data_IF_712957958884
#
_entry.id   IF_712957958884
#
_cell.length_a   1.000
_cell.length_b   1.000
_cell.length_c   1.000
_cell.angle_alpha   90.00
_cell.angle_beta   90.00
_cell.angle_gamma   90.00
#
_symmetry.space_group_name_H-M   'P 1'
#
loop_
_entity.id
_entity.type
_entity.pdbx_description
1 polymer ?
#
# COMPACT_ATOMS: atom_id res chain seq x y z
N UNK A 1 2.77 -9.14 15.63
CA UNK A 1 3.04 -8.38 15.45
C UNK A 1 3.18 -7.04 17.29
N UNK A 2 2.17 -7.77 18.71
CA UNK A 2 2.01 -6.44 18.89
C UNK A 2 1.61 -5.72 18.60
N UNK A 3 0.33 -5.29 17.63
CA UNK A 3 -0.16 -4.48 17.05
C UNK A 3 0.58 -3.30 16.34
N UNK A 4 2.02 -3.49 15.96
CA UNK A 4 2.77 -2.82 15.04
C UNK A 4 2.59 -2.65 13.69
N UNK A 5 1.63 -3.62 12.98
CA UNK A 5 1.45 -3.99 11.46
C UNK A 5 -0.08 -4.19 11.38
N UNK A 6 -0.77 -3.29 10.27
CA UNK A 6 -1.89 -3.94 9.75
C UNK A 6 -2.03 -3.81 8.38
N UNK A 7 -2.63 -5.32 7.55
CA UNK A 7 -2.42 -5.19 6.10
C UNK A 7 -4.01 -5.04 5.75
N UNK A 8 -4.19 -4.57 4.79
CA UNK A 8 -5.57 -4.26 3.91
C UNK A 8 -5.42 -4.04 2.57
N UNK A 9 -6.45 -4.45 1.41
CA UNK A 9 -6.17 -4.06 0.15
C UNK A 9 -6.05 -2.78 0.29
N UNK A 10 -6.83 -1.87 0.33
CA UNK A 10 -6.91 -0.76 0.16
C UNK A 10 -6.64 0.36 1.58
N UNK A 11 -6.13 -0.39 2.39
CA UNK A 11 -5.91 0.34 3.83
C UNK A 11 -7.01 0.42 4.58
N UNK A 12 -6.38 0.87 5.57
CA UNK A 12 -7.38 0.93 7.14
C UNK A 12 -7.21 2.50 7.62
N UNK A 13 -8.56 3.24 8.44
CA UNK A 13 -8.14 4.15 9.28
C UNK A 13 -8.19 3.68 10.60
N UNK A 14 -6.97 4.44 11.46
CA UNK A 14 -6.94 4.28 12.66
C UNK A 14 -8.20 3.56 13.51
N UNK A 15 -9.26 4.09 13.62
CA UNK A 15 -10.95 3.67 14.03
C UNK A 15 -11.33 2.63 13.67
N UNK A 16 -10.71 2.19 12.81
CA UNK A 16 -10.80 0.74 12.61
C UNK A 16 -10.15 -0.43 12.62
N UNK A 17 -8.99 -0.05 12.91
CA UNK A 17 -7.79 -1.39 13.03
C UNK A 17 -8.39 -2.01 14.12
N UNK A 18 -8.15 -3.19 14.34
CA UNK A 18 -8.26 -4.18 15.13
C UNK A 18 -10.04 -4.67 15.52
N UNK A 19 -11.09 -3.83 14.56
CA UNK A 19 -12.12 -4.23 14.54
C UNK A 19 -12.72 -4.68 13.35
N UNK A 20 -13.81 -5.55 13.69
CA UNK A 20 -14.75 -6.13 12.74
C UNK A 20 -15.82 -5.26 12.24
N UNK A 21 -16.71 -5.80 11.20
CA UNK A 21 -18.34 -5.14 10.68
C UNK A 21 -18.20 -5.25 9.31
N UNK A 22 -19.07 -5.09 8.84
CA UNK A 22 -19.32 -4.81 7.05
C UNK A 22 -19.10 -3.56 6.93
N UNK A 23 -19.05 -2.73 7.49
CA UNK A 23 -18.06 -1.30 7.17
C UNK A 23 -16.21 -1.60 7.16
N UNK A 24 -15.44 -2.43 8.12
CA UNK A 24 -14.20 -2.03 7.68
C UNK A 24 -14.28 -2.71 6.90
N UNK A 25 -14.79 -3.95 6.59
CA UNK A 25 -14.16 -5.02 5.01
C UNK A 25 -15.02 -4.10 3.99
N UNK A 26 -15.52 -3.37 3.76
CA UNK A 26 -16.12 -2.38 2.83
C UNK A 26 -14.91 -1.67 2.39
N UNK A 27 -14.28 -0.69 3.55
CA UNK A 27 -13.24 0.42 3.63
C UNK A 27 -12.39 -0.53 3.04
N UNK A 28 -11.66 -1.84 3.60
CA UNK A 28 -10.43 -2.97 3.36
C UNK A 28 -10.62 -3.27 1.87
N UNK A 29 -11.00 -2.85 1.14
CA UNK A 29 -12.10 -3.65 -0.19
C UNK A 29 -11.65 -2.25 -1.33
N UNK A 30 -12.03 -1.04 -0.59
CA UNK A 30 -12.23 -0.15 -1.83
C UNK A 30 -11.93 1.19 -1.06
N UNK A 31 -11.79 1.21 0.15
CA UNK A 31 -10.97 2.23 1.04
C UNK A 31 -11.89 3.37 1.01
N UNK A 32 -11.73 4.44 0.54
CA UNK A 32 -12.90 6.05 0.75
C UNK A 32 -12.79 5.91 -0.14
N UNK A 33 -14.37 5.31 -0.77
CA UNK A 33 -14.78 4.53 -2.08
C UNK A 33 -15.12 5.81 -3.15
N UNK A 34 -15.08 5.07 -4.59
CA UNK A 34 -14.40 6.06 -5.41
C UNK A 34 -14.88 7.14 -5.72
N UNK A 35 -16.23 7.36 -5.44
CA UNK A 35 -16.80 8.93 -5.24
C UNK A 35 -16.47 9.96 -4.19
N UNK A 36 -15.87 9.55 -3.25
CA UNK A 36 -15.49 9.97 -1.93
C UNK A 36 -14.38 11.59 -2.82
N UNK A 37 -15.01 12.94 -1.98
CA UNK A 37 -14.32 14.05 -2.11
C UNK A 37 -12.99 13.38 -1.45
N UNK A 38 -12.73 12.64 -0.43
CA UNK A 38 -11.62 12.10 0.35
C UNK A 38 -10.96 11.35 -0.01
N UNK A 39 -11.12 10.97 -1.41
CA UNK A 39 -10.57 9.45 -1.66
C UNK A 39 -9.30 9.31 -1.54
N UNK A 40 -8.59 8.51 -0.53
CA UNK A 40 -7.18 8.54 -0.09
C UNK A 40 -6.46 9.51 0.31
N UNK A 41 -7.56 10.10 1.21
CA UNK A 41 -7.09 11.44 1.98
C UNK A 41 -6.96 10.70 3.72
N UNK A 42 -7.40 9.31 4.02
CA UNK A 42 -6.79 8.81 5.25
C UNK A 42 -5.37 8.57 5.50
N UNK A 43 -5.06 8.55 4.38
CA UNK A 43 -3.00 8.36 4.37
C UNK A 43 -2.77 9.52 4.99
N UNK A 44 -2.81 10.80 5.12
CA UNK A 44 -2.71 11.69 5.25
C UNK A 44 -2.95 12.38 7.19
N UNK A 45 -4.21 12.01 6.80
CA UNK A 45 -4.78 11.38 8.38
C UNK A 45 -4.31 10.29 9.23
N UNK A 46 -3.63 9.34 8.55
CA UNK A 46 -2.94 8.47 10.16
C UNK A 46 -2.41 8.45 10.57
N UNK A 47 -2.38 8.58 12.27
CA UNK A 47 -1.77 9.03 13.37
C UNK A 47 -1.40 7.91 14.19
N UNK A 48 -1.64 6.43 13.48
CA UNK A 48 -1.75 5.20 14.73
C UNK A 48 -0.12 5.18 14.30
N UNK A 49 -0.08 4.45 15.09
CA UNK A 49 1.54 3.26 15.52
C UNK A 49 2.04 2.43 14.98
N UNK A 50 0.84 1.77 14.46
CA UNK A 50 1.15 0.65 13.74
C UNK A 50 1.41 0.86 12.12
N UNK A 51 2.46 0.13 11.28
CA UNK A 51 2.27 0.66 9.91
C UNK A 51 1.13 0.13 9.15
N UNK A 52 0.62 0.47 8.37
CA UNK A 52 -0.68 0.21 7.92
C UNK A 52 0.17 -0.39 6.48
N UNK A 53 0.44 -1.22 5.89
CA UNK A 53 0.51 -2.19 4.75
C UNK A 53 -0.57 -1.87 3.58
N UNK A 54 -0.40 -1.52 2.40
CA UNK A 54 -2.14 -1.82 1.44
C UNK A 54 -1.13 -1.64 0.37
N UNK A 55 -2.34 -1.88 -0.53
CA UNK A 55 -2.57 -1.59 -2.26
C UNK A 55 -3.19 -0.48 -2.68
N UNK A 56 -4.05 -1.20 -3.67
CA UNK A 56 -5.17 -0.68 -4.29
C UNK A 56 -5.33 0.83 -5.16
N UNK A 57 -4.05 1.40 -5.23
CA UNK A 57 -3.84 2.92 -5.99
C UNK A 57 -2.64 2.52 -6.58
N UNK A 58 -2.13 1.77 -7.77
CA UNK A 58 -0.83 1.79 -8.54
C UNK A 58 -0.03 3.19 -7.74
N UNK A 59 1.57 2.55 -7.63
CA UNK A 59 2.69 3.74 -7.92
C UNK A 59 3.12 2.99 -8.32
N UNK A 60 4.89 4.14 -9.08
CA UNK A 60 5.62 3.75 -9.83
C UNK A 60 6.17 2.75 -8.78
N UNK A 61 7.15 3.78 -7.48
CA UNK A 61 7.46 2.94 -6.63
C UNK A 61 7.03 2.43 -5.61
N UNK A 62 7.48 1.88 -4.31
CA UNK A 62 6.71 2.02 -2.93
C UNK A 62 6.73 2.63 -1.74
N UNK A 63 5.66 3.44 -1.90
CA UNK A 63 5.68 4.84 -1.19
C UNK A 63 5.14 4.55 0.20
N UNK A 64 5.82 5.81 0.96
CA UNK A 64 5.75 5.32 2.45
C UNK A 64 5.36 6.56 2.51
N UNK A 65 4.02 7.38 3.53
CA UNK A 65 3.52 8.23 4.24
C UNK A 65 2.95 8.03 5.44
N UNK A 66 2.88 8.53 6.43
CA UNK A 66 2.22 8.77 7.77
C UNK A 66 2.20 7.34 8.21
N UNK A 67 3.38 6.19 8.48
CA UNK A 67 3.49 4.66 8.57
C UNK A 67 2.23 4.55 8.18
N UNK A 68 2.06 4.16 6.77
CA UNK A 68 1.41 3.78 5.48
C UNK A 68 2.39 3.26 4.60
N UNK A 69 2.19 2.12 3.62
CA UNK A 69 3.51 1.67 3.14
C UNK A 69 2.49 1.29 1.85
N UNK A 70 2.60 1.80 0.69
CA UNK A 70 2.11 0.82 -0.58
C UNK A 70 3.13 0.39 -1.54
N UNK A 71 2.20 -1.19 -1.37
CA UNK A 71 3.32 -1.93 -2.11
C UNK A 71 2.84 -2.00 -3.41
N UNK A 72 1.40 -1.38 -3.87
CA UNK A 72 0.85 -1.46 -5.55
C UNK A 72 1.83 -1.21 -6.58
N UNK A 73 2.88 -1.81 -6.80
CA UNK A 73 3.65 -1.22 -7.77
C UNK A 73 3.13 -1.43 -9.46
N UNK A 74 2.14 -2.11 -9.48
CA UNK A 74 1.19 -1.93 -10.85
C UNK A 74 2.28 -3.36 -11.42
N UNK A 75 2.39 -4.44 -11.30
CA UNK A 75 3.12 -5.55 -11.76
C UNK A 75 2.06 -5.74 -13.59
N UNK A 76 0.84 -5.77 -13.32
CA UNK A 76 -0.14 -6.00 -14.26
C UNK A 76 -0.08 -4.95 -15.40
N UNK A 77 0.48 -4.23 -14.58
CA UNK A 77 0.80 -2.43 -15.84
C UNK A 77 1.91 -2.33 -16.39
N UNK A 78 2.58 -3.15 -16.17
CA UNK A 78 4.31 -3.37 -16.96
C UNK A 78 5.54 -2.39 -15.46
N UNK A 79 4.98 -2.83 -14.56
CA UNK A 79 5.82 -2.39 -13.21
C UNK A 79 6.49 -3.38 -12.91
N UNK A 80 6.26 -3.74 -11.38
CA UNK A 80 6.58 -4.46 -10.56
C UNK A 80 5.91 -5.45 -9.10
N UNK A 81 6.35 -6.44 -9.18
CA UNK A 81 5.62 -7.52 -8.11
C UNK A 81 6.15 -6.69 -6.84
N UNK A 82 5.57 -6.44 -5.95
CA UNK A 82 6.37 -5.61 -4.41
C UNK A 82 5.88 -6.59 -3.51
N UNK A 83 7.09 -7.34 -2.42
CA UNK A 83 6.86 -7.79 -1.29
C UNK A 83 7.54 -6.60 -0.39
N UNK A 84 6.72 -6.48 0.59
CA UNK A 84 6.79 -6.00 2.00
C UNK A 84 7.32 -7.00 3.23
N UNK A 85 8.94 -7.29 3.61
CA UNK A 85 9.04 -8.74 4.51
C UNK A 85 8.84 -7.89 5.68
N UNK A 86 8.45 -8.57 6.81
CA UNK A 86 8.00 -8.02 8.44
C UNK A 86 8.47 -8.97 9.07
N UNK A 87 9.32 -8.90 10.02
CA UNK A 87 9.91 -7.67 10.97
C UNK A 87 11.10 -6.52 9.76
N UNK A 88 11.16 -7.60 9.16
CA UNK A 88 12.67 -6.80 8.44
C UNK A 88 12.78 -5.70 8.12
N UNK A 89 11.33 -5.27 7.63
CA UNK A 89 10.91 -3.77 6.99
C UNK A 89 12.22 -4.00 6.02
N UNK A 90 12.02 -4.97 4.94
CA UNK A 90 13.20 -4.98 3.48
C UNK A 90 11.86 -5.09 2.46
N UNK A 91 12.02 -3.83 1.21
CA UNK A 91 11.12 -4.28 -0.07
C UNK A 91 12.15 -5.22 -0.75
N UNK A 92 11.42 -6.30 -1.38
CA UNK A 92 11.71 -6.84 -2.30
C UNK A 92 10.94 -6.84 -3.55
N UNK A 93 11.40 -6.63 -4.98
CA UNK A 93 10.28 -6.66 -6.28
C UNK A 93 11.24 -7.53 -7.27
N UNK A 94 10.28 -7.79 -8.11
CA UNK A 94 10.36 -8.29 -9.56
C UNK A 94 9.83 -7.75 -10.76
N UNK A 95 10.58 -7.08 -11.89
CA UNK A 95 9.87 -6.63 -12.86
C UNK A 95 8.79 -7.65 -13.40
N UNK A 96 7.90 -7.51 -13.95
CA UNK A 96 6.57 -7.65 -14.87
C UNK A 96 7.44 -8.20 -15.88
N UNK A 97 7.29 -9.50 -16.26
CA UNK A 97 7.21 -10.02 -17.29
C UNK A 97 6.90 -9.18 -18.44
N UNK A 98 5.78 -8.71 -18.83
CA UNK A 98 5.74 -7.71 -20.22
C UNK A 98 4.35 -7.08 -19.23
N UNK A 99 3.74 -6.27 -20.37
CA UNK A 99 2.89 -5.26 -20.19
C UNK A 99 1.53 -5.75 -20.57
N UNK A 100 1.00 -6.82 -18.99
CA UNK A 100 -0.61 -7.22 -19.48
C UNK A 100 -1.78 -6.39 -19.58
N UNK A 101 -1.88 -5.47 -19.09
CA UNK A 101 -3.15 -4.30 -19.51
C UNK A 101 -2.46 -2.95 -19.45
N UNK A 102 -2.95 -2.24 -20.52
CA UNK A 102 -2.59 -0.83 -21.06
C UNK A 102 -3.74 -0.20 -20.43
N UNK A 103 -3.58 0.96 -19.63
CA UNK A 103 -4.05 2.07 -18.52
C UNK A 103 -3.43 3.90 -19.19
N UNK A 104 -2.96 3.18 -20.43
CA UNK A 104 -2.29 4.63 -19.99
C UNK A 104 -0.99 5.52 -19.16
N UNK A 105 -0.43 4.11 -18.38
CA UNK A 105 0.35 4.29 -17.70
C UNK A 105 1.74 4.19 -18.11
N UNK A 106 2.99 4.86 -17.48
CA UNK A 106 4.60 4.75 -17.65
C UNK A 106 5.06 4.00 -16.13
N UNK A 107 5.52 2.57 -16.29
CA UNK A 107 6.08 2.42 -15.37
C UNK A 107 7.59 3.36 -14.83
N UNK A 108 7.81 2.88 -13.78
CA UNK A 108 9.23 3.59 -13.24
C UNK A 108 10.42 2.56 -13.58
N UNK A 109 11.62 2.93 -13.44
CA UNK A 109 12.78 2.25 -13.60
C UNK A 109 12.95 1.12 -13.00
N UNK A 110 13.61 -0.01 -13.20
CA UNK A 110 13.28 -1.37 -12.49
C UNK A 110 14.11 -0.74 -10.56
N UNK A 111 13.67 -0.88 -9.96
CA UNK A 111 13.93 -0.94 -8.37
C UNK A 111 15.18 -1.54 -8.27
N UNK A 112 15.50 -1.24 -7.11
CA UNK A 112 17.03 -1.45 -6.45
C UNK A 112 16.46 -2.22 -5.42
N UNK A 113 16.81 -2.98 -4.38
CA UNK A 113 16.57 -3.64 -3.20
C UNK A 113 16.90 -2.69 -2.11
N UNK A 114 15.69 -2.06 -1.39
CA UNK A 114 16.20 -0.81 -0.44
C UNK A 114 15.62 -1.05 0.93
N UNK A 115 16.57 -1.19 1.81
CA UNK A 115 15.85 -1.07 2.89
C UNK A 115 15.47 -0.03 3.45
N UNK A 116 13.95 -0.14 4.24
CA UNK A 116 13.23 1.24 4.78
C UNK A 116 13.98 1.33 5.75
N UNK A 117 15.14 2.79 6.12
CA UNK A 117 15.40 3.21 7.46
C UNK A 117 14.46 3.45 8.60
N UNK A 118 15.11 3.32 9.85
CA UNK A 118 13.66 3.28 10.47
C UNK A 118 13.42 4.66 11.09
N UNK A 119 13.42 5.45 10.01
CA UNK A 119 12.90 7.08 10.81
C UNK A 119 11.65 6.82 9.66
N UNK A 120 10.26 6.36 9.78
CA UNK A 120 8.61 6.58 9.87
C UNK A 120 8.33 7.16 11.07
#
# INVERSE_FOLDING_TARGET
DRGQLAVAHAGLEDSMVGKTGRAVRDFCRHGEGPRSPRRGTWIERHRGHELVVHGHTPVAEPRILNHTLNIDTGCVLGGHLTAFRWPERTLMQVPAQALHFDAGWAPAPPPREVTLEATV
#
